data_IF_467460228931
#
_entry.id   IF_467460228931
#
_cell.length_a   1.000
_cell.length_b   1.000
_cell.length_c   1.000
_cell.angle_alpha   90.00
_cell.angle_beta   90.00
_cell.angle_gamma   90.00
#
_symmetry.space_group_name_H-M   'P 1'
#
loop_
_entity.id
_entity.type
_entity.pdbx_description
1 polymer ?
#
# COMPACT_ATOMS: atom_id res chain seq x y z
N UNK A 1 -31.19 -13.04 -21.38
CA UNK A 1 -30.57 -11.81 -22.41
C UNK A 1 -30.55 -10.60 -20.13
N UNK A 2 -31.46 -10.24 -19.70
CA UNK A 2 -31.69 -9.57 -18.27
C UNK A 2 -30.73 -10.02 -17.33
N UNK A 3 -30.39 -11.28 -17.42
CA UNK A 3 -29.14 -11.60 -16.09
C UNK A 3 -27.41 -10.82 -16.34
N UNK A 4 -27.52 -10.91 -17.65
CA UNK A 4 -26.11 -11.10 -18.48
C UNK A 4 -25.98 -9.19 -18.02
N UNK A 5 -27.13 -7.99 -18.06
CA UNK A 5 -27.36 -6.88 -17.76
C UNK A 5 -26.90 -6.55 -16.64
N UNK A 6 -27.30 -7.60 -15.70
CA UNK A 6 -27.39 -7.38 -14.44
C UNK A 6 -25.99 -7.95 -13.22
N UNK A 7 -25.42 -8.56 -14.32
CA UNK A 7 -23.39 -9.07 -14.07
C UNK A 7 -23.06 -8.24 -14.33
N UNK A 8 -23.02 -7.57 -15.31
CA UNK A 8 -22.11 -6.27 -16.25
C UNK A 8 -22.27 -5.26 -15.16
N UNK A 9 -23.60 -4.87 -14.84
CA UNK A 9 -23.74 -3.10 -13.90
C UNK A 9 -23.13 -3.69 -12.82
N UNK A 10 -22.71 -5.21 -11.93
CA UNK A 10 -22.08 -5.33 -10.69
C UNK A 10 -20.80 -5.53 -10.50
N UNK A 11 -20.44 -5.76 -11.84
CA UNK A 11 -18.98 -5.43 -12.45
C UNK A 11 -18.49 -4.33 -12.75
N UNK A 12 -19.38 -3.25 -12.75
CA UNK A 12 -19.21 -2.04 -13.65
C UNK A 12 -19.03 -1.54 -12.55
N UNK A 13 -19.69 -1.63 -11.14
CA UNK A 13 -19.93 -0.98 -9.17
C UNK A 13 -18.43 -1.79 -9.20
N UNK A 14 -18.11 -2.68 -9.08
CA UNK A 14 -17.16 -3.23 -8.62
C UNK A 14 -15.51 -2.88 -9.07
N UNK A 15 -15.52 -2.46 -10.12
CA UNK A 15 -14.44 -2.07 -10.87
C UNK A 15 -14.29 -0.21 -10.58
N UNK A 16 -15.38 0.18 -10.23
CA UNK A 16 -15.27 1.66 -9.96
C UNK A 16 -14.92 1.79 -8.45
N UNK A 17 -15.69 0.75 -7.53
CA UNK A 17 -15.03 1.00 -6.28
C UNK A 17 -13.88 0.82 -6.06
N UNK A 18 -12.88 -0.51 -6.72
CA UNK A 18 -11.71 -0.94 -6.50
C UNK A 18 -10.74 0.50 -7.01
N UNK A 19 -11.18 1.18 -8.00
CA UNK A 19 -10.41 2.05 -8.81
C UNK A 19 -10.61 3.67 -8.06
N UNK A 20 -11.48 3.35 -7.24
CA UNK A 20 -11.72 5.29 -5.98
C UNK A 20 -11.14 4.61 -4.73
N UNK A 21 -11.24 3.40 -4.31
CA UNK A 21 -10.41 2.88 -3.28
C UNK A 21 -9.31 2.12 -3.88
N UNK A 22 -8.23 3.20 -4.37
CA UNK A 22 -7.34 1.65 -4.49
C UNK A 22 -6.54 1.39 -3.35
N UNK A 23 -6.79 0.11 -2.93
CA UNK A 23 -5.71 -0.50 -2.19
C UNK A 23 -4.63 -0.30 -1.75
N UNK A 24 -3.92 1.18 -1.19
CA UNK A 24 -2.98 1.66 -1.12
C UNK A 24 -1.71 2.42 -2.62
N UNK A 25 -2.51 3.01 -2.79
CA UNK A 25 -1.54 3.62 -3.53
C UNK A 25 -0.75 4.63 -2.62
N UNK A 26 -1.00 5.00 -1.42
CA UNK A 26 0.04 5.72 -0.50
C UNK A 26 0.73 4.18 0.09
N UNK A 27 2.25 4.38 0.26
CA UNK A 27 2.99 3.99 0.75
C UNK A 27 2.64 2.63 1.12
N UNK A 28 2.98 1.40 0.48
CA UNK A 28 2.83 0.02 1.01
C UNK A 28 3.50 -0.37 2.10
N UNK A 29 3.54 -0.27 3.42
CA UNK A 29 4.34 -0.44 4.92
C UNK A 29 4.81 -2.05 4.92
N UNK A 30 4.80 -2.65 4.09
CA UNK A 30 5.48 -4.06 3.70
C UNK A 30 6.71 -3.93 2.58
N UNK A 31 6.50 -2.93 1.68
CA UNK A 31 7.65 -2.20 0.91
C UNK A 31 8.34 -1.49 1.31
N UNK A 32 8.00 -0.35 2.52
CA UNK A 32 8.42 0.39 3.49
C UNK A 32 9.53 -0.28 3.96
N UNK A 33 9.03 -0.95 4.76
CA UNK A 33 9.79 -1.96 5.64
C UNK A 33 10.81 -2.85 5.58
N UNK A 34 10.63 -3.46 3.90
CA UNK A 34 11.78 -4.28 3.27
C UNK A 34 12.90 -3.59 2.80
N UNK A 35 12.49 -2.14 2.52
CA UNK A 35 13.30 -1.38 2.06
C UNK A 35 14.48 -0.98 2.91
N UNK A 36 13.75 -0.37 4.14
CA UNK A 36 14.14 0.41 5.04
C UNK A 36 14.86 -0.54 5.86
N UNK A 37 14.70 -1.98 5.80
CA UNK A 37 15.05 -3.11 6.62
C UNK A 37 16.61 -3.70 5.90
N UNK A 38 16.43 -3.70 4.55
CA UNK A 38 17.25 -3.42 3.44
C UNK A 38 18.27 -2.67 3.61
N UNK A 39 18.17 -1.19 3.75
CA UNK A 39 19.33 -0.16 3.64
C UNK A 39 19.67 -0.34 5.16
N UNK A 40 19.19 -0.19 6.22
CA UNK A 40 20.06 0.07 7.63
C UNK A 40 20.54 -1.01 8.81
N UNK A 41 19.97 -2.29 7.85
CA UNK A 41 20.24 -3.79 8.41
C UNK A 41 20.06 -3.67 9.94
N UNK A 42 21.22 -4.13 10.64
CA UNK A 42 21.12 -4.05 12.05
C UNK A 42 20.82 -2.80 12.80
N UNK A 43 20.68 -1.42 12.49
CA UNK A 43 20.67 -0.08 12.87
C UNK A 43 18.83 0.08 12.65
N UNK A 44 18.12 -0.56 12.28
CA UNK A 44 16.93 -0.51 11.63
C UNK A 44 15.99 -0.99 12.70
N UNK A 45 15.33 0.32 13.34
CA UNK A 45 14.27 0.26 14.28
C UNK A 45 12.72 -0.24 13.70
N UNK A 46 12.70 0.57 12.84
CA UNK A 46 11.09 0.67 12.45
C UNK A 46 11.03 1.40 11.20
N UNK A 47 10.00 1.02 10.16
CA UNK A 47 10.04 1.34 9.05
C UNK A 47 8.22 2.18 9.46
N UNK A 48 7.30 3.43 8.75
CA UNK A 48 5.95 3.53 8.64
C UNK A 48 5.35 4.28 7.77
N UNK A 49 4.54 4.55 6.87
CA UNK A 49 4.23 5.34 6.08
C UNK A 49 3.47 6.75 6.53
N UNK A 50 3.99 8.11 6.39
CA UNK A 50 3.47 8.73 6.67
C UNK A 50 2.87 9.80 5.53
N UNK A 51 1.68 8.98 5.36
CA UNK A 51 1.00 9.62 3.99
C UNK A 51 1.61 8.90 2.93
N UNK A 52 1.71 9.30 1.55
CA UNK A 52 2.42 8.66 0.56
C UNK A 52 3.58 8.50 0.69
N UNK A 53 4.32 8.94 1.77
CA UNK A 53 6.21 8.52 2.05
C UNK A 53 6.00 7.89 3.02
N UNK A 54 7.30 6.93 2.81
CA UNK A 54 7.91 5.83 3.72
C UNK A 54 9.05 6.52 4.56
N UNK A 55 9.03 6.34 6.16
CA UNK A 55 9.92 6.84 6.97
C UNK A 55 10.67 5.67 7.56
N UNK A 56 11.78 5.58 7.54
CA UNK A 56 12.72 4.62 8.39
C UNK A 56 13.12 5.33 9.57
N UNK A 57 12.81 4.57 10.28
CA UNK A 57 13.95 5.06 11.65
C UNK A 57 15.04 3.90 12.00
N UNK A 58 16.51 4.40 11.90
CA UNK A 58 17.49 3.76 12.65
C UNK A 58 18.49 4.57 13.22
N UNK A 59 19.09 3.40 14.35
CA UNK A 59 19.91 4.19 15.79
C UNK A 59 21.16 5.10 14.94
N UNK A 60 21.47 5.88 15.00
CA UNK A 60 22.70 6.41 14.39
C UNK A 60 23.51 6.23 15.81
N UNK A 61 25.05 5.66 15.41
CA UNK A 61 25.88 4.97 16.36
C UNK A 61 26.21 6.55 16.35
N UNK A 62 26.42 6.89 18.06
CA UNK A 62 27.14 7.56 18.29
C UNK A 62 28.45 7.37 18.38
#
# INVERSE_FOLDING_TARGET
>A
MKTLAILLVFLVVVCVFVAQHPAYAGCEFQTCWATCQAQHQIYFRRAFCDGPTCKCVYVTGG
#
